data_IF_470971334290
#
_entry.id   IF_470971334290
#
_cell.length_a   1.000
_cell.length_b   1.000
_cell.length_c   1.000
_cell.angle_alpha   90.00
_cell.angle_beta   90.00
_cell.angle_gamma   90.00
#
_symmetry.space_group_name_H-M   'P 1'
#
loop_
_entity.id
_entity.type
_entity.pdbx_description
1 polymer ?
#
# COMPACT_ATOMS: atom_id res chain seq x y z
N UNK A 1 63.04 -27.92 20.17
CA UNK A 1 63.91 -28.49 20.59
C UNK A 1 64.34 -29.51 21.06
N UNK A 2 63.98 -29.58 22.37
CA UNK A 2 63.77 -31.05 22.99
C UNK A 2 63.13 -32.10 22.76
N UNK A 3 62.45 -32.06 21.64
CA UNK A 3 61.92 -33.14 21.27
C UNK A 3 62.72 -33.69 19.95
N UNK A 4 63.54 -32.86 18.96
CA UNK A 4 64.96 -33.77 18.31
C UNK A 4 65.43 -34.59 19.20
N UNK A 5 65.72 -33.74 20.37
CA UNK A 5 67.16 -34.26 20.99
C UNK A 5 66.58 -35.34 21.86
N UNK A 6 65.56 -35.55 22.19
CA UNK A 6 65.16 -36.92 22.91
C UNK A 6 65.49 -38.25 21.54
N UNK A 7 65.25 -37.54 20.30
CA UNK A 7 65.36 -38.58 19.38
C UNK A 7 66.57 -38.56 19.06
N UNK A 8 67.39 -37.91 19.04
CA UNK A 8 69.23 -37.79 18.87
C UNK A 8 69.78 -39.02 20.02
N UNK A 9 69.13 -38.89 21.17
CA UNK A 9 69.66 -39.57 22.38
C UNK A 9 69.20 -41.05 22.36
N UNK A 10 68.14 -41.29 21.61
CA UNK A 10 67.79 -42.61 21.48
C UNK A 10 68.15 -43.46 20.57
N UNK A 11 68.89 -42.68 19.77
CA UNK A 11 69.80 -43.23 18.36
C UNK A 11 71.07 -43.72 18.80
N UNK A 12 71.89 -42.75 20.09
CA UNK A 12 72.74 -42.90 20.55
C UNK A 12 73.23 -43.88 21.54
N UNK A 13 72.21 -44.36 22.03
CA UNK A 13 71.85 -45.30 22.71
C UNK A 13 72.32 -46.96 22.29
N UNK A 14 71.95 -47.27 21.21
CA UNK A 14 72.25 -48.49 20.19
C UNK A 14 73.49 -48.60 20.24
N UNK A 15 74.17 -48.78 21.99
CA UNK A 15 75.45 -49.76 22.00
C UNK A 15 75.01 -51.25 21.70
N UNK A 16 75.72 -51.67 21.03
CA UNK A 16 75.98 -53.08 19.86
C UNK A 16 75.16 -54.36 20.64
N UNK A 17 73.78 -54.46 20.52
CA UNK A 17 72.91 -55.31 21.08
C UNK A 17 73.93 -57.26 20.75
N UNK A 18 74.24 -57.48 21.38
CA UNK A 18 74.85 -59.00 21.27
C UNK A 18 73.83 -60.05 20.58
N UNK A 19 73.44 -60.96 19.76
CA UNK A 19 72.60 -61.84 19.76
C UNK A 19 73.47 -62.69 20.24
N UNK A 20 72.25 -63.48 20.92
CA UNK A 20 72.35 -64.98 21.22
C UNK A 20 72.19 -65.80 19.85
N UNK A 21 73.26 -66.43 19.94
CA UNK A 21 74.18 -67.80 18.36
C UNK A 21 72.92 -68.54 17.88
N UNK A 22 71.37 -68.38 18.57
CA UNK A 22 70.13 -69.64 18.01
C UNK A 22 69.07 -68.43 18.15
N UNK A 23 68.52 -67.13 17.89
CA UNK A 23 67.55 -67.05 17.80
C UNK A 23 66.75 -67.21 16.74
N UNK A 24 65.41 -67.14 16.48
CA UNK A 24 65.15 -67.90 15.34
C UNK A 24 65.53 -67.44 13.72
N UNK A 25 65.93 -68.02 12.93
CA UNK A 25 66.39 -67.43 11.50
C UNK A 25 65.71 -66.40 11.03
N UNK A 26 64.32 -65.79 11.55
CA UNK A 26 64.18 -64.43 10.76
C UNK A 26 64.13 -63.44 11.74
N UNK A 27 64.42 -63.30 12.88
CA UNK A 27 65.05 -62.34 13.97
C UNK A 27 66.24 -61.72 13.88
N UNK A 28 67.27 -62.17 12.73
CA UNK A 28 68.51 -61.53 12.65
C UNK A 28 68.49 -60.46 12.10
N UNK A 29 69.23 -59.79 13.46
CA UNK A 29 69.43 -58.16 14.03
C UNK A 29 70.37 -57.83 12.09
N UNK A 30 70.93 -58.82 11.69
CA UNK A 30 72.06 -57.98 10.58
C UNK A 30 71.39 -57.48 9.33
N UNK A 31 69.92 -57.97 9.16
CA UNK A 31 68.93 -57.54 8.33
C UNK A 31 68.40 -56.52 8.15
N UNK A 32 67.96 -55.68 9.80
CA UNK A 32 67.00 -54.80 10.14
C UNK A 32 67.64 -53.43 9.56
N UNK A 33 69.07 -53.55 10.03
CA UNK A 33 69.68 -52.06 9.41
C UNK A 33 69.33 -51.35 8.12
N UNK A 34 69.46 -52.53 7.28
CA UNK A 34 69.34 -52.06 5.76
C UNK A 34 67.46 -52.20 5.15
N UNK A 35 66.89 -52.89 6.11
CA UNK A 35 65.43 -52.57 5.96
C UNK A 35 64.73 -50.76 6.54
N UNK A 36 65.65 -50.62 8.00
CA UNK A 36 65.39 -49.34 8.19
C UNK A 36 65.76 -48.06 6.91
N UNK A 37 66.96 -48.45 6.62
CA UNK A 37 67.70 -47.59 5.70
C UNK A 37 66.78 -46.98 4.68
N UNK A 38 65.81 -48.10 3.99
CA UNK A 38 64.85 -48.27 2.97
C UNK A 38 63.80 -47.53 3.61
N UNK A 39 63.28 -48.05 4.07
CA UNK A 39 61.84 -47.55 4.92
C UNK A 39 62.03 -46.29 5.03
N UNK A 40 63.01 -45.50 5.87
CA UNK A 40 63.22 -43.90 5.68
C UNK A 40 63.48 -43.18 4.34
N UNK A 41 64.00 -43.77 3.60
CA UNK A 41 64.16 -42.82 2.11
C UNK A 41 62.46 -43.16 1.54
N UNK A 42 61.71 -44.58 1.40
CA UNK A 42 60.86 -44.16 1.04
C UNK A 42 59.82 -43.54 1.43
N UNK A 43 59.88 -43.15 2.96
CA UNK A 43 59.42 -42.31 3.80
C UNK A 43 59.40 -41.10 3.93
N UNK A 44 60.69 -40.67 3.81
CA UNK A 44 60.88 -39.32 3.43
C UNK A 44 60.46 -39.20 2.05
N UNK A 45 60.63 -39.29 1.00
CA UNK A 45 60.46 -39.22 -0.41
C UNK A 45 58.59 -39.16 -0.25
N UNK A 46 57.87 -40.30 0.11
CA UNK A 46 56.53 -39.95 0.64
C UNK A 46 56.18 -38.79 1.15
N UNK A 47 56.52 -38.30 2.56
CA UNK A 47 56.57 -37.58 3.00
C UNK A 47 56.66 -36.41 2.08
N UNK A 48 57.44 -35.84 1.63
CA UNK A 48 57.87 -34.74 0.62
C UNK A 48 57.09 -34.67 -0.47
N UNK A 49 56.46 -35.55 -1.19
CA UNK A 49 55.37 -35.96 -1.65
C UNK A 49 53.95 -35.38 -1.35
N UNK A 50 53.43 -35.93 -0.02
CA UNK A 50 52.28 -35.34 0.72
C UNK A 50 52.34 -34.12 1.15
N UNK A 51 53.43 -33.41 1.63
CA UNK A 51 53.46 -32.30 2.17
C UNK A 51 53.57 -31.05 1.08
N UNK A 52 54.39 -31.29 -0.02
CA UNK A 52 54.41 -30.49 -1.48
C UNK A 52 53.48 -30.70 -2.47
N UNK A 53 53.10 -31.21 -2.67
CA UNK A 53 51.83 -31.85 -3.50
C UNK A 53 50.56 -32.20 -3.17
N UNK A 54 50.08 -32.85 -2.36
CA UNK A 54 48.84 -33.27 -1.92
C UNK A 54 47.88 -31.79 -0.88
N UNK A 55 48.81 -31.93 0.14
CA UNK A 55 48.80 -30.65 1.57
C UNK A 55 48.38 -29.37 0.45
N UNK A 56 48.88 -29.32 -0.67
CA UNK A 56 48.27 -27.38 -1.06
C UNK A 56 47.24 -27.94 -1.70
N UNK A 57 47.40 -29.11 -2.62
CA UNK A 57 46.33 -29.18 -3.37
C UNK A 57 44.58 -29.26 -2.49
N UNK A 58 44.94 -29.88 -0.87
CA UNK A 58 43.53 -29.75 -0.65
C UNK A 58 42.97 -28.51 -0.11
N UNK A 59 44.33 -27.58 0.26
CA UNK A 59 44.31 -26.48 0.84
C UNK A 59 43.77 -24.97 -0.05
N UNK A 60 43.78 -25.41 -1.30
CA UNK A 60 43.34 -24.97 -2.40
C UNK A 60 41.96 -24.75 -3.17
N UNK A 61 41.74 -26.11 -2.55
CA UNK A 61 39.84 -26.65 -2.52
C UNK A 61 39.18 -25.96 -1.07
N UNK A 62 40.28 -26.08 -0.38
CA UNK A 62 39.00 -25.66 1.01
C UNK A 62 38.83 -23.75 0.70
N UNK A 63 40.31 -23.09 0.16
CA UNK A 63 39.76 -21.40 -0.06
C UNK A 63 38.81 -21.37 -1.14
N UNK A 64 38.86 -22.29 -2.22
CA UNK A 64 38.10 -22.31 -3.21
C UNK A 64 36.32 -22.28 -2.48
N UNK A 65 35.89 -23.17 -1.94
CA UNK A 65 35.23 -23.85 -1.10
C UNK A 65 34.49 -22.33 -0.08
N UNK A 66 35.59 -21.63 0.59
CA UNK A 66 35.41 -20.54 1.51
C UNK A 66 34.92 -19.51 0.95
N UNK A 67 36.12 -19.11 0.16
CA UNK A 67 35.34 -18.21 -0.71
C UNK A 67 34.41 -18.09 -1.34
N UNK A 68 33.65 -19.23 -2.09
CA UNK A 68 32.21 -19.98 -2.51
C UNK A 68 30.77 -19.46 -1.50
N UNK A 69 31.62 -19.84 -0.48
CA UNK A 69 30.89 -19.25 0.81
C UNK A 69 30.33 -18.28 1.03
N UNK A 70 31.49 -17.45 0.80
CA UNK A 70 31.65 -15.88 1.43
C UNK A 70 30.92 -15.21 0.48
N UNK A 71 31.30 -15.49 -0.98
CA UNK A 71 30.51 -15.14 -1.78
C UNK A 71 28.95 -15.18 -1.62
N UNK A 72 28.19 -16.14 -1.47
CA UNK A 72 27.11 -16.67 -1.78
C UNK A 72 26.27 -15.63 -0.47
N UNK A 73 26.86 -15.40 0.87
CA UNK A 73 26.68 -15.09 1.90
C UNK A 73 26.53 -13.96 1.34
N UNK A 74 27.55 -13.07 0.86
CA UNK A 74 27.65 -11.27 0.69
C UNK A 74 25.93 -10.84 -0.40
N UNK A 75 26.37 -12.35 -1.18
CA UNK A 75 24.97 -12.02 -2.17
C UNK A 75 23.51 -11.79 -1.65
N UNK A 76 23.45 -12.98 -0.55
CA UNK A 76 21.83 -12.90 0.09
C UNK A 76 21.90 -11.74 0.83
N UNK A 77 23.04 -11.46 1.11
CA UNK A 77 22.86 -10.12 2.33
C UNK A 77 22.71 -8.99 1.56
N UNK A 78 23.40 -8.86 0.00
CA UNK A 78 22.80 -7.91 -0.89
C UNK A 78 21.61 -7.82 -1.21
N UNK A 79 21.25 -9.08 -1.61
CA UNK A 79 19.98 -9.22 -2.06
C UNK A 79 18.80 -9.11 -1.21
N UNK A 80 18.93 -9.63 0.68
CA UNK A 80 17.96 -8.91 1.38
C UNK A 80 18.12 -7.31 2.10
N UNK A 81 18.91 -6.35 1.97
CA UNK A 81 19.30 -5.14 2.00
C UNK A 81 18.22 -4.74 1.02
N UNK A 82 18.76 -5.17 -0.60
CA UNK A 82 17.75 -5.05 -1.69
C UNK A 82 16.26 -4.71 -1.41
N UNK A 83 15.62 -5.93 -1.01
CA UNK A 83 14.56 -6.09 -0.82
C UNK A 83 14.06 -4.86 0.29
N UNK A 84 14.67 -5.46 1.74
CA UNK A 84 14.49 -4.35 2.67
C UNK A 84 14.20 -2.83 2.03
N UNK A 85 14.88 -2.16 1.19
CA UNK A 85 15.02 -0.95 0.71
C UNK A 85 13.75 -0.90 -0.27
N UNK A 86 13.37 -1.92 -1.07
CA UNK A 86 12.10 -2.15 -1.65
C UNK A 86 10.96 -2.03 -1.30
N UNK A 87 10.85 -3.01 -0.03
CA UNK A 87 9.70 -2.95 1.15
C UNK A 87 9.50 -1.41 1.83
N UNK A 88 10.71 -0.84 2.41
CA UNK A 88 10.94 0.27 2.74
C UNK A 88 9.94 1.53 1.37
N UNK A 89 10.19 1.41 0.62
CA UNK A 89 9.76 2.42 -0.48
C UNK A 89 8.55 2.21 -1.06
N UNK A 90 7.90 1.09 -0.95
CA UNK A 90 6.66 0.52 -1.31
C UNK A 90 5.87 0.97 -0.53
N UNK A 91 6.53 1.19 1.22
CA UNK A 91 5.45 1.30 1.90
C UNK A 91 5.27 2.76 2.05
N UNK A 92 6.38 3.20 1.77
CA UNK A 92 6.54 5.06 2.43
C UNK A 92 5.69 5.59 0.67
N UNK A 93 5.91 5.02 -0.49
CA UNK A 93 4.40 5.21 -1.43
C UNK A 93 3.29 4.85 -1.24
N UNK A 94 3.24 3.87 -0.70
CA UNK A 94 1.65 4.02 -0.12
C UNK A 94 0.89 4.68 0.67
N UNK A 95 1.80 4.86 1.47
CA UNK A 95 1.36 5.38 2.60
C UNK A 95 1.23 7.44 2.04
N UNK A 96 2.01 7.29 1.17
CA UNK A 96 2.27 9.06 0.37
C UNK A 96 0.79 8.62 -0.68
N UNK A 97 0.44 7.87 -0.87
CA UNK A 97 -1.35 7.62 -1.69
C UNK A 97 -1.89 8.10 -0.84
N UNK A 98 -1.89 6.90 -0.28
CA UNK A 98 -3.17 6.84 0.81
C UNK A 98 -3.50 8.40 1.64
N UNK A 99 -2.34 8.97 1.98
CA UNK A 99 -2.88 10.62 2.28
C UNK A 99 -3.37 11.26 1.39
N UNK A 100 -2.68 10.86 0.10
CA UNK A 100 -3.26 11.81 -1.04
C UNK A 100 -4.69 11.74 -1.16
N UNK A 101 -4.96 9.95 -1.19
CA UNK A 101 -6.54 9.87 -1.52
C UNK A 101 -7.32 10.25 -0.49
N UNK A 102 -6.50 10.21 0.68
CA UNK A 102 -7.68 10.63 2.17
C UNK A 102 -7.90 12.22 1.88
N UNK A 103 -7.15 12.95 1.36
CA UNK A 103 -7.21 14.31 1.31
C UNK A 103 -7.84 14.78 0.04
N UNK A 104 -8.18 13.71 -1.05
CA UNK A 104 -8.68 14.00 -2.30
C UNK A 104 -10.10 13.66 -2.20
N UNK A 105 -10.45 12.60 -1.63
CA UNK A 105 -12.19 12.16 -0.98
C UNK A 105 -12.70 13.04 -0.28
N UNK A 106 -11.84 14.18 1.35
CA UNK A 106 -11.88 14.92 1.90
C UNK A 106 -12.70 15.94 1.22
N UNK A 107 -11.77 16.51 -0.04
CA UNK A 107 -11.86 17.70 -1.01
C UNK A 107 -13.21 17.48 -1.74
N UNK A 108 -13.19 16.49 -2.21
CA UNK A 108 -14.11 16.35 -3.40
C UNK A 108 -15.31 16.04 -2.13
N UNK A 109 -15.99 15.58 -0.83
CA UNK A 109 -16.92 15.59 -0.01
C UNK A 109 -16.85 16.99 0.37
N UNK A 110 -16.28 17.79 0.82
CA UNK A 110 -16.37 19.47 0.93
C UNK A 110 -16.64 19.97 -0.27
N UNK A 111 -16.49 20.14 -1.29
CA UNK A 111 -16.76 20.82 -2.55
C UNK A 111 -18.07 20.03 -3.22
N UNK A 112 -18.68 18.91 -2.85
CA UNK A 112 -20.02 18.70 -2.64
C UNK A 112 -20.91 18.59 -1.98
N UNK A 113 -20.44 18.52 -0.77
CA UNK A 113 -21.50 19.60 -0.02
C UNK A 113 -22.16 20.82 -0.50
N UNK A 114 -20.74 22.03 -0.33
CA UNK A 114 -21.09 23.12 -0.83
C UNK A 114 -21.97 23.41 -1.70
N UNK A 115 -21.43 22.42 -3.03
CA UNK A 115 -22.39 22.79 -4.20
C UNK A 115 -23.69 22.22 -3.81
N UNK A 116 -23.82 21.31 -2.74
CA UNK A 116 -25.57 20.82 -2.75
C UNK A 116 -26.03 22.42 -1.79
N UNK A 117 -25.15 22.75 -0.74
CA UNK A 117 -25.70 24.09 -0.23
C UNK A 117 -26.33 25.36 -1.31
N UNK A 118 -25.60 25.75 -2.30
CA UNK A 118 -25.37 26.26 -3.20
C UNK A 118 -26.87 26.06 -3.82
N UNK A 119 -27.31 24.71 -4.63
CA UNK A 119 -28.29 24.71 -4.75
C UNK A 119 -29.73 24.36 -4.16
N UNK A 120 -29.80 24.13 -2.91
CA UNK A 120 -30.61 24.30 -2.13
C UNK A 120 -30.91 25.76 -1.88
N UNK A 121 -29.78 26.72 -1.62
CA UNK A 121 -29.98 28.35 -1.07
C UNK A 121 -30.44 29.02 -2.61
N UNK A 122 -30.24 28.84 -3.50
CA UNK A 122 -31.07 29.06 -4.99
C UNK A 122 -32.44 28.33 -5.28
N UNK A 123 -32.74 27.30 -5.06
CA UNK A 123 -33.39 26.17 -5.15
C UNK A 123 -34.79 27.37 -4.29
N UNK A 124 -34.28 27.77 -2.85
CA UNK A 124 -35.24 28.29 -2.07
C UNK A 124 -35.19 29.49 -2.60
N UNK A 125 -34.37 30.74 -2.95
CA UNK A 125 -34.68 31.89 -3.70
C UNK A 125 -35.62 32.15 -4.84
N UNK A 126 -35.59 30.71 -5.69
CA UNK A 126 -36.71 30.72 -7.00
C UNK A 126 -38.01 30.19 -6.57
N UNK A 127 -38.03 29.55 -5.40
CA UNK A 127 -38.86 29.13 -4.56
C UNK A 127 -40.02 30.53 -4.28
N UNK A 128 -39.17 31.25 -3.00
CA UNK A 128 -39.86 32.47 -2.97
C UNK A 128 -40.12 33.27 -3.75
N UNK A 129 -39.41 33.52 -4.68
CA UNK A 129 -39.61 34.46 -6.29
C UNK A 129 -40.97 33.85 -6.85
N UNK A 130 -41.32 32.48 -6.98
CA UNK A 130 -42.34 31.80 -7.63
C UNK A 130 -43.80 31.93 -6.75
N UNK A 131 -43.60 32.00 -5.51
CA UNK A 131 -44.39 32.34 -4.67
C UNK A 131 -45.24 33.64 -4.87
N UNK A 132 -43.81 34.71 -4.61
CA UNK A 132 -44.48 35.81 -5.01
C UNK A 132 -45.00 36.52 -5.71
N UNK A 133 -44.55 35.85 -7.28
CA UNK A 133 -45.34 36.11 -8.93
C UNK A 133 -46.71 35.74 -8.27
N UNK A 134 -46.96 34.23 -8.00
CA UNK A 134 -47.97 33.46 -7.74
C UNK A 134 -49.20 34.61 -6.70
N UNK A 135 -48.55 35.11 -6.15
CA UNK A 135 -49.36 36.16 -4.88
C UNK A 135 -49.63 37.17 -5.34
N UNK A 136 -49.26 37.54 -6.28
CA UNK A 136 -49.04 38.87 -7.34
C UNK A 136 -50.43 38.45 -8.26
N UNK A 137 -50.11 37.33 -8.78
CA UNK A 137 -51.41 37.05 -9.77
C UNK A 137 -52.52 36.39 -9.49
N UNK A 138 -52.51 36.00 -8.13
CA UNK A 138 -53.99 36.21 -7.34
C UNK A 138 -54.20 37.05 -6.90
N UNK A 139 -53.62 37.72 -6.47
CA UNK A 139 -54.07 39.62 -6.08
C UNK A 139 -54.38 40.20 -7.28
N UNK A 140 -53.84 40.21 -8.89
CA UNK A 140 -54.84 40.58 -9.59
C UNK A 140 -55.93 39.68 -10.26
N UNK A 141 -55.67 38.72 -10.11
CA UNK A 141 -56.48 37.82 -10.63
C UNK A 141 -58.29 38.18 -9.74
N UNK A 142 -58.02 38.53 -8.15
CA UNK A 142 -58.83 38.95 -7.31
C UNK A 142 -59.07 40.28 -8.19
N UNK A 143 -58.69 41.26 -8.00
CA UNK A 143 -58.96 42.42 -8.50
C UNK A 143 -59.54 42.51 -9.53
N UNK A 144 -59.70 41.73 -10.90
CA UNK A 144 -60.39 41.51 -11.96
C UNK A 144 -61.31 40.58 -11.65
N UNK A 145 -61.75 40.26 -11.00
CA UNK A 145 -62.96 39.83 -10.50
C UNK A 145 -63.60 40.59 -9.77
N UNK A 146 -63.34 41.26 -8.88
CA UNK A 146 -63.97 42.67 -7.86
C UNK A 146 -64.53 43.72 -8.64
N UNK A 147 -64.00 44.12 -9.67
CA UNK A 147 -64.19 44.48 -11.53
C UNK A 147 -64.97 43.86 -11.99
N UNK A 148 -65.50 42.75 -11.89
CA UNK A 148 -66.69 42.26 -12.80
C UNK A 148 -67.49 41.95 -12.47
N UNK A 149 -67.49 42.06 -10.53
CA UNK A 149 -69.05 41.24 -9.82
C UNK A 149 -70.13 42.58 -10.35
N UNK A 150 -69.76 43.84 -10.04
CA UNK A 150 -70.67 45.14 -10.82
C UNK A 150 -71.53 44.45 -11.75
N UNK A 151 -70.92 44.59 -13.03
CA UNK A 151 -71.83 43.99 -14.22
C UNK A 151 -72.33 42.52 -14.41
N UNK A 152 -71.93 41.50 -13.51
CA UNK A 152 -72.30 40.11 -13.33
C UNK A 152 -73.41 40.58 -12.16
N UNK A 153 -73.64 41.08 -11.30
CA UNK A 153 -74.56 41.34 -10.71
C UNK A 153 -75.46 42.07 -11.20
N UNK A 154 -75.29 43.03 -11.98
CA UNK A 154 -76.44 44.11 -12.88
C UNK A 154 -76.94 42.95 -13.69
N UNK A 155 -76.81 42.06 -14.43
CA UNK A 155 -76.98 41.40 -15.50
C UNK A 155 -77.57 39.87 -14.98
N UNK A 156 -77.46 39.86 -14.14
CA UNK A 156 -78.09 38.49 -13.46
C UNK A 156 -79.72 39.33 -12.54
N UNK A 157 -79.22 40.58 -12.17
CA UNK A 157 -80.78 41.22 -11.46
C UNK A 157 -81.52 41.39 -12.85
N UNK A 158 -81.05 41.92 -13.54
CA UNK A 158 -82.06 42.29 -15.08
C UNK A 158 -82.58 40.91 -15.68
N UNK A 159 -81.73 40.10 -15.64
CA UNK A 159 -82.09 38.60 -15.49
C UNK A 159 -83.73 37.94 -15.23
N UNK A 160 -83.13 38.14 -13.55
CA UNK A 160 -83.66 37.69 -13.13
C UNK A 160 -85.69 38.51 -12.90
N UNK A 161 -85.53 39.98 -12.93
CA UNK A 161 -86.22 41.13 -12.94
C UNK A 161 -87.27 40.93 -14.53
N UNK A 162 -86.77 40.38 -15.44
CA UNK A 162 -87.22 40.67 -16.98
C UNK A 162 -87.64 39.00 -16.98
N UNK A 163 -87.63 37.97 -15.71
CA UNK A 163 -87.95 36.26 -15.61
C UNK A 163 -89.40 36.82 -14.78
N UNK A 164 -89.30 37.37 -13.84
CA UNK A 164 -90.64 37.35 -13.03
C UNK A 164 -91.82 38.66 -13.05
N UNK A 165 -90.97 39.65 -14.05
CA UNK A 165 -91.89 40.86 -14.28
C UNK A 165 -92.39 41.02 -15.57
N UNK A 166 -91.60 39.89 -16.37
CA UNK A 166 -92.00 39.87 -18.20
C UNK A 166 -91.55 41.01 -18.37
N UNK A 167 -90.88 42.29 -18.17
CA UNK A 167 -90.86 43.63 -18.54
C UNK A 167 -89.04 44.35 -18.85
N UNK A 168 -88.97 44.58 -19.72
CA UNK A 168 -87.11 44.51 -19.68
C UNK A 168 -86.81 45.82 -19.01
N UNK A 169 -85.75 45.51 -17.88
CA UNK A 169 -85.08 46.63 -16.74
C UNK A 169 -83.92 46.82 -17.39
N UNK A 170 -84.06 48.10 -17.51
CA UNK A 170 -82.56 48.38 -17.94
C UNK A 170 -81.13 49.06 -16.66
N UNK A 171 -81.04 48.37 -15.26
CA UNK A 171 -80.43 48.97 -14.26
C UNK A 171 -79.08 49.37 -15.18
N UNK A 172 -78.20 50.00 -14.65
CA UNK A 172 -77.00 50.46 -15.10
C UNK A 172 -75.38 50.13 -13.80
N UNK A 173 -74.27 50.12 -14.19
CA UNK A 173 -73.30 50.13 -13.40
C UNK A 173 -73.50 51.05 -12.55
N UNK A 174 -73.97 52.23 -12.94
CA UNK A 174 -73.89 53.68 -11.97
C UNK A 174 -75.05 53.36 -10.96
N UNK A 175 -75.76 52.72 -11.28
CA UNK A 175 -76.95 52.67 -9.94
C UNK A 175 -76.62 51.52 -9.38
N UNK A 176 -75.66 50.43 -9.44
CA UNK A 176 -74.97 49.42 -8.39
C UNK A 176 -73.82 49.91 -7.74
N UNK A 177 -73.30 51.15 -8.44
CA UNK A 177 -71.95 52.09 -7.42
C UNK A 177 -72.72 52.77 -6.52
N UNK A 178 -73.95 53.43 -6.94
CA UNK A 178 -74.66 54.40 -5.54
C UNK A 178 -75.08 53.20 -4.46
N UNK A 179 -75.77 52.71 -4.87
CA UNK A 179 -76.44 51.02 -3.66
C UNK A 179 -75.59 50.72 -2.45
N UNK A 180 -74.06 50.08 -3.52
CA UNK A 180 -72.83 50.03 -2.51
C UNK A 180 -72.04 51.52 -1.42
N UNK A 181 -72.33 52.16 -2.06
CA UNK A 181 -71.67 53.38 -1.40
C UNK A 181 -72.59 53.98 -0.23
N UNK A 182 -73.73 53.61 -0.72
CA UNK A 182 -75.02 54.19 0.82
C UNK A 182 -75.21 52.74 1.94
N UNK A 183 -74.61 51.48 1.39
CA UNK A 183 -74.66 50.45 2.62
C UNK A 183 -72.88 50.40 3.22
N UNK A 184 -72.33 51.66 2.91
CA UNK A 184 -70.55 51.51 3.62
C UNK A 184 -70.72 52.21 4.98
#
# INVERSE_FOLDING_TARGET
MNRVLLFLTIILLNETTFGAESGMPQLDPESFSSQLFWLFVFFTILFISINNYFVPKIIKVRNKREETINSLISESKRINESVEEIVEKINSDFNKQRKISDSEISSALLKSKSKLDEKISNFDKTLESQKKSLSNDLYKAKKKIEEKIPDISVALSNQIFEKIMGEKNNGTVSDFEKIMKDSK
#
